data_IF_389813114156
#
_entry.id   IF_389813114156
#
_cell.length_a   1.000
_cell.length_b   1.000
_cell.length_c   1.000
_cell.angle_alpha   90.00
_cell.angle_beta   90.00
_cell.angle_gamma   90.00
#
_symmetry.space_group_name_H-M   'P 1'
#
loop_
_entity.id
_entity.type
_entity.pdbx_description
1 polymer ?
#
# COMPACT_ATOMS: atom_id res chain seq x y z
N UNK A 1 3.59 7.29 -15.12
CA UNK A 1 4.90 6.18 -15.88
C UNK A 1 5.34 5.81 -14.71
N UNK A 2 5.91 4.45 -15.05
CA UNK A 2 7.07 3.91 -14.07
C UNK A 2 8.14 3.60 -14.61
N UNK A 3 8.67 3.76 -14.18
CA UNK A 3 10.19 3.00 -15.24
C UNK A 3 10.95 2.32 -14.20
N UNK A 4 11.41 1.43 -14.67
CA UNK A 4 12.78 -0.03 -14.10
C UNK A 4 13.57 -0.08 -14.76
N UNK A 5 14.95 0.42 -14.69
CA UNK A 5 15.80 -0.09 -15.18
C UNK A 5 17.08 -0.76 -14.06
N UNK A 6 17.17 -1.85 -14.84
CA UNK A 6 18.50 -2.92 -14.15
C UNK A 6 18.32 -3.19 -12.77
N UNK A 7 17.09 -3.27 -12.32
CA UNK A 7 17.08 -4.10 -10.94
C UNK A 7 17.66 -4.89 -10.40
N UNK A 8 17.95 -5.05 -9.71
CA UNK A 8 18.80 -6.02 -8.79
C UNK A 8 18.62 -6.28 -7.38
N UNK A 9 18.21 -7.26 -6.81
CA UNK A 9 18.48 -7.47 -5.69
C UNK A 9 18.69 -8.72 -5.23
N UNK A 10 20.24 -8.61 -4.18
CA UNK A 10 20.69 -9.64 -3.21
C UNK A 10 20.56 -9.64 -2.13
N UNK A 11 20.00 -11.21 -1.41
CA UNK A 11 20.10 -11.15 -0.29
C UNK A 11 21.56 -12.08 0.43
N UNK A 12 22.29 -11.30 1.01
CA UNK A 12 23.71 -12.04 1.18
C UNK A 12 24.63 -12.49 0.29
N UNK A 13 24.26 -13.72 -0.13
CA UNK A 13 24.73 -14.89 -1.59
C UNK A 13 23.82 -15.03 -2.58
N UNK A 14 22.45 -14.40 -1.96
CA UNK A 14 21.48 -15.63 -3.15
C UNK A 14 20.79 -13.83 -3.99
N UNK A 15 20.87 -14.07 -5.01
CA UNK A 15 20.30 -12.99 -5.93
C UNK A 15 19.16 -12.95 -6.09
N UNK A 16 18.14 -12.83 -5.67
CA UNK A 16 16.67 -12.41 -5.55
C UNK A 16 15.86 -11.65 -6.44
N UNK A 17 16.80 -10.74 -7.18
CA UNK A 17 16.07 -10.41 -8.87
C UNK A 17 17.26 -9.77 -9.62
N UNK A 18 17.43 -10.35 -10.55
CA UNK A 18 18.14 -10.35 -11.92
C UNK A 18 17.77 -9.30 -12.45
N UNK A 19 18.47 -8.36 -13.00
CA UNK A 19 18.92 -7.30 -14.38
C UNK A 19 17.11 -7.05 -14.72
N UNK A 20 16.23 -6.39 -13.71
CA UNK A 20 14.50 -6.68 -14.46
C UNK A 20 14.80 -4.94 -15.35
N UNK A 21 13.58 -4.74 -15.96
CA UNK A 21 14.29 -4.06 -16.97
C UNK A 21 12.42 -3.65 -17.33
N UNK A 22 11.60 -2.45 -16.96
CA UNK A 22 10.14 -2.68 -17.47
C UNK A 22 9.64 -1.35 -16.87
N UNK A 23 8.76 -0.91 -18.46
CA UNK A 23 8.32 0.22 -18.28
C UNK A 23 6.35 -0.01 -17.79
N UNK A 24 6.00 1.22 -16.76
CA UNK A 24 4.72 0.44 -16.82
C UNK A 24 3.63 1.89 -17.28
N UNK A 25 2.91 2.03 -18.37
CA UNK A 25 2.37 3.15 -18.79
C UNK A 25 0.88 2.96 -18.81
N UNK A 26 0.65 4.45 -18.14
CA UNK A 26 -1.19 4.86 -18.17
C UNK A 26 -1.08 4.11 -16.90
N UNK A 27 -2.62 4.82 -16.43
CA UNK A 27 -4.03 4.29 -15.60
C UNK A 27 -3.77 2.55 -15.74
N UNK A 28 -3.19 1.75 -14.64
CA UNK A 28 -3.53 -0.01 -15.04
C UNK A 28 -3.41 -0.47 -14.41
N UNK A 29 -4.05 -1.91 -14.23
CA UNK A 29 -3.74 -2.53 -12.60
C UNK A 29 -2.90 -3.89 -13.73
N UNK A 30 -1.45 -3.82 -12.77
CA UNK A 30 -0.46 -4.93 -12.77
C UNK A 30 -0.58 -6.22 -11.64
N UNK A 31 -0.70 -7.25 -12.54
CA UNK A 31 -0.82 -8.73 -11.87
C UNK A 31 0.63 -8.60 -12.17
N UNK A 32 1.35 -8.95 -10.69
CA UNK A 32 2.95 -9.74 -10.57
C UNK A 32 2.22 -11.12 -9.98
N UNK A 33 2.70 -11.87 -11.08
CA UNK A 33 1.96 -13.94 -10.93
C UNK A 33 3.41 -14.34 -10.42
N UNK A 34 3.32 -15.37 -9.92
CA UNK A 34 4.83 -16.43 -9.48
C UNK A 34 4.32 -17.42 -7.95
N UNK A 35 5.14 -18.52 -8.15
CA UNK A 35 5.03 -19.19 -6.68
C UNK A 35 5.08 -18.34 -5.99
N UNK A 36 5.37 -18.76 -4.58
CA UNK A 36 5.96 -17.93 -3.01
C UNK A 36 7.48 -18.26 -3.27
N UNK A 37 8.24 -17.54 -2.89
CA UNK A 37 9.57 -16.98 -2.77
C UNK A 37 10.06 -16.73 -4.36
N UNK A 38 8.81 -16.43 -5.74
CA UNK A 38 9.47 -15.91 -6.76
C UNK A 38 10.21 -14.31 -6.81
N UNK A 39 10.42 -13.42 -5.74
CA UNK A 39 10.36 -12.70 -5.07
C UNK A 39 9.79 -11.33 -5.70
N UNK A 40 8.27 -11.60 -5.82
CA UNK A 40 7.13 -10.58 -6.00
C UNK A 40 7.48 -9.65 -4.86
N UNK A 41 7.20 -9.77 -3.35
CA UNK A 41 7.29 -8.65 -2.32
C UNK A 41 8.57 -8.07 -2.51
N UNK A 42 9.62 -8.99 -2.88
CA UNK A 42 11.08 -8.27 -2.90
C UNK A 42 10.76 -6.94 -4.00
N UNK A 43 10.30 -7.67 -5.55
CA UNK A 43 10.36 -6.50 -5.97
C UNK A 43 9.61 -5.32 -5.55
N UNK A 44 8.43 -5.55 -5.06
CA UNK A 44 7.56 -3.89 -4.49
C UNK A 44 8.52 -3.60 -3.98
N UNK A 45 9.31 -4.31 -2.49
CA UNK A 45 10.01 -3.76 -1.71
C UNK A 45 11.52 -2.60 -2.26
N UNK A 46 12.12 -3.33 -3.30
CA UNK A 46 13.17 -2.74 -3.78
C UNK A 46 12.41 -1.19 -4.66
N UNK A 47 11.53 -1.93 -5.36
CA UNK A 47 10.97 -0.34 -6.05
C UNK A 47 10.54 0.85 -5.03
N UNK A 48 10.50 0.61 -4.16
CA UNK A 48 9.66 1.44 -2.84
C UNK A 48 11.14 2.15 -2.51
N UNK A 49 12.40 1.12 -2.85
CA UNK A 49 13.47 1.87 -1.83
C UNK A 49 13.50 1.32 -0.81
N UNK A 50 12.62 0.20 0.13
CA UNK A 50 12.65 -0.62 1.69
C UNK A 50 13.85 -1.56 1.50
N UNK A 51 14.66 -1.69 0.38
CA UNK A 51 15.58 -3.24 0.07
C UNK A 51 16.57 -2.59 -0.37
N UNK A 52 17.70 -2.71 -0.40
CA UNK A 52 19.06 -2.44 -1.14
C UNK A 52 18.94 -3.27 -2.33
N UNK A 53 19.15 -2.19 -3.46
CA UNK A 53 19.06 -2.34 -4.55
C UNK A 53 19.90 -1.93 -5.62
N UNK A 54 20.72 -2.50 -6.86
CA UNK A 54 21.20 -1.63 -7.81
C UNK A 54 20.29 -1.26 -8.87
N UNK A 55 20.23 -0.86 -9.83
CA UNK A 55 19.16 0.11 -10.59
C UNK A 55 18.85 0.63 -10.70
N UNK A 56 17.84 1.26 -11.15
CA UNK A 56 17.07 3.12 -10.63
C UNK A 56 15.34 2.41 -11.32
N UNK A 57 14.82 3.14 -10.05
CA UNK A 57 13.55 3.36 -10.30
C UNK A 57 12.86 4.63 -10.50
N UNK A 58 11.97 4.73 -11.07
CA UNK A 58 11.18 6.41 -11.76
C UNK A 58 10.36 6.10 -11.62
N UNK A 59 8.82 7.12 -11.18
CA UNK A 59 7.75 7.52 -10.96
C UNK A 59 7.66 9.30 -12.10
N UNK A 60 7.32 9.09 -13.47
CA UNK A 60 7.29 9.76 -14.15
C UNK A 60 8.31 10.82 -14.26
N UNK A 61 9.98 10.34 -14.38
CA UNK A 61 11.04 10.84 -14.83
C UNK A 61 11.72 11.24 -13.57
N UNK A 62 11.24 11.17 -12.18
CA UNK A 62 11.60 11.53 -10.63
C UNK A 62 12.03 9.99 -10.16
N UNK A 63 13.45 9.94 -9.48
CA UNK A 63 13.52 8.87 -8.54
C UNK A 63 12.20 8.54 -7.52
N UNK A 64 12.17 7.27 -7.57
CA UNK A 64 10.44 6.80 -7.11
C UNK A 64 11.03 7.86 -5.22
N UNK A 65 12.04 7.51 -4.69
CA UNK A 65 12.69 7.93 -3.07
C UNK A 65 12.15 9.48 -3.35
N UNK A 66 12.17 10.26 -3.91
CA UNK A 66 12.03 11.60 -4.16
C UNK A 66 10.38 11.79 -4.18
N UNK A 67 9.36 11.12 -4.59
CA UNK A 67 7.87 11.07 -4.42
C UNK A 67 7.24 10.34 -3.70
N UNK A 68 7.73 9.79 -2.79
CA UNK A 68 7.09 8.72 -1.77
C UNK A 68 5.84 8.57 -1.80
N UNK A 69 5.67 9.87 -1.18
CA UNK A 69 3.91 11.12 -1.11
C UNK A 69 2.94 10.71 -1.90
N UNK A 70 3.46 10.58 -3.44
CA UNK A 70 2.77 9.96 -4.85
C UNK A 70 2.33 8.49 -4.56
N UNK A 71 2.86 7.81 -4.03
CA UNK A 71 3.09 6.25 -3.22
C UNK A 71 2.23 5.72 -2.30
N UNK A 72 1.23 5.19 -2.29
CA UNK A 72 0.94 3.85 -1.32
C UNK A 72 0.95 2.84 -1.29
N UNK A 73 1.72 1.92 0.03
CA UNK A 73 1.53 0.39 0.31
C UNK A 73 0.96 -0.20 0.77
N UNK A 74 0.00 -0.91 0.55
CA UNK A 74 0.13 -2.07 1.71
C UNK A 74 0.40 -3.58 1.91
N UNK A 75 1.47 -3.62 2.66
CA UNK A 75 2.50 -4.74 3.46
C UNK A 75 1.02 -6.09 3.40
N UNK A 76 1.81 -7.20 2.98
CA UNK A 76 1.51 -8.37 3.97
C UNK A 76 1.16 -8.40 5.44
N UNK A 77 0.06 -8.68 5.71
CA UNK A 77 -0.78 -8.58 7.10
C UNK A 77 0.31 -9.13 8.31
N UNK A 78 1.28 -9.73 8.03
CA UNK A 78 2.18 -10.37 8.90
C UNK A 78 3.13 -9.40 9.73
N UNK A 79 3.44 -8.31 9.18
CA UNK A 79 3.95 -7.07 9.74
C UNK A 79 2.97 -6.35 10.50
N UNK A 80 1.94 -6.28 10.96
CA UNK A 80 1.05 -5.32 11.69
C UNK A 80 0.68 -5.74 13.16
N UNK A 81 0.98 -5.42 13.82
CA UNK A 81 0.64 -5.47 15.34
C UNK A 81 -0.54 -4.72 15.54
N UNK A 82 -1.83 -6.13 15.76
CA UNK A 82 -3.30 -6.08 16.02
C UNK A 82 -3.15 -5.43 17.20
N UNK A 83 -2.47 -5.61 18.83
CA UNK A 83 -2.42 -5.21 19.81
C UNK A 83 -1.99 -3.44 20.13
N UNK A 84 -2.20 -2.78 19.08
CA UNK A 84 -1.94 -1.52 18.95
C UNK A 84 -3.00 -0.66 18.72
N UNK A 85 -3.56 -0.33 20.33
CA UNK A 85 -4.50 0.72 20.49
C UNK A 85 -5.54 1.55 19.58
N UNK A 86 -5.58 1.47 18.08
CA UNK A 86 -6.11 2.41 17.54
C UNK A 86 -7.21 1.69 16.65
N UNK A 87 -8.41 2.81 16.65
CA UNK A 87 -9.61 2.58 16.05
C UNK A 87 -9.41 2.50 14.29
N UNK A 88 -10.16 2.09 14.00
CA UNK A 88 -10.57 2.01 12.78
C UNK A 88 -10.06 3.46 11.91
N UNK A 89 -11.10 4.34 11.95
CA UNK A 89 -11.26 5.73 11.74
C UNK A 89 -10.15 6.10 11.88
N UNK A 90 -8.90 6.09 12.82
CA UNK A 90 -7.46 6.62 13.45
C UNK A 90 -6.51 5.76 12.55
N UNK A 91 -6.82 4.78 12.25
CA UNK A 91 -5.57 3.91 11.00
C UNK A 91 -5.88 4.35 9.67
N UNK A 92 -6.81 4.73 9.20
CA UNK A 92 -7.54 5.35 7.95
C UNK A 92 -7.05 6.65 8.20
N UNK A 93 -7.43 7.33 9.10
CA UNK A 93 -6.50 8.96 9.11
C UNK A 93 -5.10 9.01 9.11
N UNK A 94 -4.25 7.79 9.47
CA UNK A 94 -2.82 7.40 8.71
C UNK A 94 -2.33 7.95 7.68
N UNK A 95 -3.27 7.31 6.71
CA UNK A 95 -3.18 7.68 5.06
C UNK A 95 -3.25 9.70 4.57
N UNK A 96 -3.69 10.08 5.31
CA UNK A 96 -3.39 11.59 5.60
C UNK A 96 -2.15 12.38 5.79
N UNK A 97 -1.17 11.73 6.75
CA UNK A 97 -0.15 12.08 7.29
C UNK A 97 0.87 12.71 5.73
N UNK A 98 1.06 12.05 5.00
CA UNK A 98 2.18 12.42 3.47
C UNK A 98 1.72 14.11 3.05
N UNK A 99 0.71 14.48 3.38
CA UNK A 99 -0.44 15.32 2.70
C UNK A 99 -0.42 16.55 4.22
N UNK A 100 0.03 16.46 5.39
CA UNK A 100 -0.14 17.04 6.42
C UNK A 100 0.98 17.61 6.87
N UNK A 101 1.26 19.10 6.87
CA UNK A 101 2.03 19.95 7.86
C UNK A 101 2.17 19.69 8.86
N UNK A 102 3.03 19.43 9.91
CA UNK A 102 3.40 19.12 10.94
C UNK A 102 2.53 19.66 12.16
N UNK A 103 2.41 21.26 12.24
CA UNK A 103 1.88 22.16 12.37
C UNK A 103 -0.41 22.44 11.65
N UNK A 104 -0.74 21.53 11.23
CA UNK A 104 -2.17 21.98 11.03
C UNK A 104 -3.09 20.34 11.32
N UNK A 105 -3.65 20.84 12.05
CA UNK A 105 -4.53 20.20 12.54
C UNK A 105 -6.13 19.82 11.49
N UNK A 106 -6.16 18.25 11.85
CA UNK A 106 -7.53 17.81 10.78
C UNK A 106 -7.87 18.55 10.96
N UNK A 107 -8.63 19.14 9.35
CA UNK A 107 -9.12 19.72 9.27
C UNK A 107 -11.00 19.04 8.96
N UNK A 108 -12.41 20.13 9.22
CA UNK A 108 -13.51 18.99 8.73
C UNK A 108 -13.35 18.12 7.40
N UNK A 109 -12.69 19.00 6.55
CA UNK A 109 -12.21 18.43 5.27
C UNK A 109 -11.83 16.58 4.99
N UNK A 110 -10.78 16.83 5.98
CA UNK A 110 -10.00 15.87 6.10
C UNK A 110 -10.55 14.83 6.75
N UNK A 111 -11.29 14.95 7.67
CA UNK A 111 -12.39 14.11 8.26
C UNK A 111 -13.35 13.69 7.83
N UNK A 112 -13.87 14.39 6.78
CA UNK A 112 -15.12 13.89 5.44
C UNK A 112 -14.17 13.09 4.79
N UNK A 113 -12.86 12.98 4.18
CA UNK A 113 -11.91 12.04 3.37
C UNK A 113 -11.79 10.59 3.95
N UNK A 114 -11.83 10.32 5.06
CA UNK A 114 -11.78 9.65 6.14
C UNK A 114 -13.08 8.75 6.04
N UNK A 115 -14.05 9.42 6.47
CA UNK A 115 -15.53 8.41 6.12
C UNK A 115 -15.80 8.48 5.18
N UNK A 116 -15.56 9.26 3.78
CA UNK A 116 -15.50 8.82 2.48
C UNK A 116 -15.65 7.51 2.13
N UNK A 117 -14.15 7.38 2.75
CA UNK A 117 -13.02 6.21 2.05
C UNK A 117 -13.76 4.95 3.22
N UNK A 118 -14.01 4.70 4.11
CA UNK A 118 -14.67 4.16 4.98
C UNK A 118 -16.04 3.74 4.07
N UNK A 119 -16.83 4.55 4.10
CA UNK A 119 -17.85 4.44 3.16
C UNK A 119 -17.52 3.35 1.65
N UNK A 120 -17.01 3.77 1.55
CA UNK A 120 -16.32 2.71 -0.39
C UNK A 120 -15.98 1.16 0.13
N UNK A 121 -15.48 1.18 1.42
CA UNK A 121 -14.84 0.08 1.52
C UNK A 121 -16.02 -0.70 2.77
N UNK A 122 -16.89 0.03 2.90
CA UNK A 122 -18.21 -0.30 3.71
C UNK A 122 -17.37 -1.05 5.52
N UNK A 123 -16.96 -0.15 5.82
CA UNK A 123 -16.06 -0.56 7.22
C UNK A 123 -16.61 1.22 8.24
N UNK A 124 -17.70 2.21 7.71
CA UNK A 124 -17.79 2.97 8.28
C UNK A 124 -18.65 3.07 9.82
N UNK A 125 -19.80 1.66 9.49
CA UNK A 125 -20.04 1.54 10.72
C UNK A 125 -19.55 0.74 12.15
N UNK A 126 -18.33 0.20 11.88
CA UNK A 126 -16.88 -0.13 12.87
C UNK A 126 -15.77 0.86 12.59
N UNK A 127 -16.45 2.30 12.39
CA UNK A 127 -14.99 3.29 12.67
C UNK A 127 -14.81 4.02 14.04
N UNK A 128 -15.43 3.24 15.02
CA UNK A 128 -14.76 3.71 16.01
C UNK A 128 -14.34 2.20 16.88
N UNK A 129 -14.46 1.20 16.71
CA UNK A 129 -14.33 -0.21 16.99
C UNK A 129 -12.46 -0.03 16.71
N UNK A 130 -11.66 -1.07 17.54
CA UNK A 130 -10.92 -1.04 17.56
C UNK A 130 -10.08 -1.70 16.31
N UNK A 131 -8.84 -1.79 15.66
CA UNK A 131 -8.52 -2.56 14.70
C UNK A 131 -8.35 -4.40 14.89
N UNK A 132 -7.99 -4.44 16.28
CA UNK A 132 -7.42 -5.77 16.65
C UNK A 132 -8.65 -6.44 16.88
N UNK A 133 -9.90 -6.21 17.12
CA UNK A 133 -11.54 -6.68 16.89
C UNK A 133 -12.19 -7.22 15.18
N UNK A 134 -11.30 -6.71 14.37
CA UNK A 134 -11.99 -7.17 12.89
C UNK A 134 -11.63 -8.39 12.79
N UNK A 135 -12.12 -8.65 12.04
CA UNK A 135 -11.59 -10.28 10.61
C UNK A 135 -10.69 -9.44 10.43
N UNK A 136 -9.91 -10.50 9.36
CA UNK A 136 -8.89 -10.65 8.47
C UNK A 136 -9.39 -9.99 7.10
N UNK A 137 -10.61 -10.10 6.77
CA UNK A 137 -11.19 -9.22 5.51
C UNK A 137 -10.92 -7.34 6.31
N UNK A 138 -11.66 -7.52 6.81
CA UNK A 138 -11.77 -6.17 6.94
C UNK A 138 -11.12 -5.51 7.78
N UNK A 139 -10.00 -6.12 8.17
CA UNK A 139 -8.49 -5.37 8.38
C UNK A 139 -7.82 -5.32 7.08
N UNK A 140 -7.87 -5.80 6.14
CA UNK A 140 -7.37 -5.61 4.64
C UNK A 140 -8.50 -4.75 4.34
N UNK A 141 -9.69 -4.53 4.20
CA UNK A 141 -10.57 -2.83 4.06
C UNK A 141 -10.05 -1.84 4.75
N UNK A 142 -9.85 -1.87 5.83
CA UNK A 142 -8.83 -0.72 6.66
C UNK A 142 -7.80 -0.28 5.56
N UNK A 143 -6.91 -0.89 5.64
CA UNK A 143 -5.59 -0.71 4.68
C UNK A 143 -6.00 0.09 3.29
N UNK A 144 -6.52 -0.93 2.79
CA UNK A 144 -6.98 -0.07 1.30
C UNK A 144 -7.81 1.29 1.52
N UNK A 145 -8.70 1.41 2.63
CA UNK A 145 -9.42 2.89 2.72
C UNK A 145 -8.02 3.64 3.49
N UNK A 146 -7.33 3.31 3.94
CA UNK A 146 -5.99 3.89 4.15
C UNK A 146 -5.08 4.58 3.03
N UNK A 147 -5.15 3.54 2.13
CA UNK A 147 -4.33 4.38 0.26
C UNK A 147 -5.88 5.03 0.14
N UNK A 148 -7.02 4.86 -0.20
CA UNK A 148 -7.65 5.49 -0.73
C UNK A 148 -7.27 7.52 -0.08
N UNK A 149 -7.40 7.24 1.21
CA UNK A 149 -7.18 8.46 1.93
C UNK A 149 -5.69 9.66 1.80
N UNK A 150 -4.74 8.55 0.71
CA UNK A 150 -3.70 9.28 0.62
C UNK A 150 -3.76 9.71 -0.54
N UNK A 151 -4.52 9.29 -1.35
CA UNK A 151 -4.63 9.79 -2.97
C UNK A 151 -3.58 9.49 -3.59
N UNK A 152 -3.03 8.88 -3.56
CA UNK A 152 -1.44 8.26 -3.78
C UNK A 152 -1.91 8.18 -5.58
N UNK A 153 -0.94 8.82 -6.61
CA UNK A 153 -0.84 8.17 -8.41
C UNK A 153 -1.11 6.70 -8.07
N UNK A 154 -0.05 5.76 -7.30
CA UNK A 154 0.45 4.25 -7.31
C UNK A 154 -0.16 3.88 -6.15
N UNK A 155 -0.75 2.85 -6.29
CA UNK A 155 -0.47 1.41 -5.00
C UNK A 155 -0.02 0.63 -5.06
N UNK A 156 0.37 -0.03 -4.07
CA UNK A 156 1.45 -1.23 -4.32
C UNK A 156 0.84 -1.78 -3.31
N UNK A 157 0.31 -3.31 -3.61
CA UNK A 157 -0.72 -4.27 -2.53
C UNK A 157 0.58 -5.57 -2.46
N UNK A 158 0.99 -5.80 -1.60
CA UNK A 158 1.47 -7.51 -1.31
C UNK A 158 0.41 -8.16 -1.02
N UNK A 159 0.36 -9.27 -1.63
CA UNK A 159 -0.91 -10.51 -1.49
C UNK A 159 -2.13 -9.58 -0.74
N UNK A 160 -3.00 -8.81 -1.61
CA UNK A 160 -3.84 -8.21 -0.74
C UNK A 160 -5.28 -8.76 -0.47
N UNK A 161 -4.99 -10.65 -1.17
CA UNK A 161 -6.20 -11.50 -0.82
C UNK A 161 -5.70 -12.16 -0.34
N UNK A 162 -4.65 -12.30 0.46
CA UNK A 162 -4.40 -13.25 0.90
C UNK A 162 -5.13 -13.64 2.62
N UNK A 163 -6.14 -14.92 2.34
CA UNK A 163 -6.73 -15.09 3.86
C UNK A 163 -8.36 -14.41 4.07
N UNK A 164 -8.34 -13.59 2.98
CA UNK A 164 -9.72 -12.98 3.05
C UNK A 164 -11.12 -13.66 2.10
N UNK A 165 -12.24 -13.19 2.49
CA UNK A 165 -13.33 -14.00 2.27
C UNK A 165 -13.56 -13.32 0.81
N UNK A 166 -14.63 -14.32 0.14
CA UNK A 166 -14.94 -13.37 -1.35
C UNK A 166 -15.65 -12.01 -1.43
N UNK A 167 -16.17 -11.50 -0.72
CA UNK A 167 -17.38 -10.48 0.00
C UNK A 167 -16.18 -9.49 -0.32
N UNK A 168 -15.17 -9.58 0.59
CA UNK A 168 -14.35 -8.70 0.94
C UNK A 168 -13.04 -8.47 -0.70
N UNK A 169 -12.95 -9.17 -1.09
CA UNK A 169 -12.71 -9.23 -2.40
C UNK A 169 -13.13 -8.70 -3.50
N UNK A 170 -14.67 -8.85 -4.05
CA UNK A 170 -15.43 -8.02 -4.56
C UNK A 170 -15.40 -6.37 -4.03
N UNK A 171 -15.38 -5.88 -2.85
CA UNK A 171 -15.11 -4.59 -2.38
C UNK A 171 -13.68 -3.86 -2.76
N UNK A 172 -12.88 -4.60 -2.60
CA UNK A 172 -11.55 -4.57 -2.91
C UNK A 172 -11.60 -3.77 -4.91
N UNK A 173 -11.88 -4.71 -5.18
CA UNK A 173 -11.63 -4.95 -6.76
C UNK A 173 -12.55 -3.76 -7.62
N UNK A 174 -13.87 -3.29 -6.88
CA UNK A 174 -14.62 -2.19 -7.21
C UNK A 174 -13.88 -0.75 -7.39
#
# INVERSE_FOLDING_TARGET
>A
MIQIEHLSVSYQRTLALEDLSITIQGPTILGILGPNGAGKSTLIKAMLGLLPHSGRVQLDQKDIGQVLQRVAYVEQKTAIDFHFPITVRECVSLGLYPHLSIFKKKSKENLQKVEDALELVNLLDLADRQIGQLSGGQFQRVLIARCLVQEADVIFLDEPFAGIDSVSEDIIMK
#
